data_IF_711428900186
#
_entry.id   IF_711428900186
#
_cell.length_a   1.000
_cell.length_b   1.000
_cell.length_c   1.000
_cell.angle_alpha   90.00
_cell.angle_beta   90.00
_cell.angle_gamma   90.00
#
_symmetry.space_group_name_H-M   'P 1'
#
loop_
_entity.id
_entity.type
_entity.pdbx_description
1 polymer ?
#
# COMPACT_ATOMS: atom_id res chain seq x y z
N UNK A 1 -6.89 32.51 -38.54
CA UNK A 1 -7.85 32.10 -39.36
C UNK A 1 -7.05 31.14 -39.81
N UNK A 2 -7.62 29.55 -39.59
CA UNK A 2 -6.88 28.38 -40.34
C UNK A 2 -5.99 27.15 -39.40
N UNK A 3 -6.70 26.77 -38.63
CA UNK A 3 -6.56 25.44 -38.21
C UNK A 3 -5.98 24.35 -39.09
N UNK A 4 -4.94 23.64 -38.06
CA UNK A 4 -4.49 22.79 -38.39
C UNK A 4 -4.80 21.84 -37.27
N UNK A 5 -5.79 20.99 -37.28
CA UNK A 5 -6.02 20.56 -35.96
C UNK A 5 -6.47 18.69 -36.73
N UNK A 6 -5.15 18.36 -37.53
CA UNK A 6 -5.48 17.38 -38.13
C UNK A 6 -3.92 16.51 -38.13
N UNK A 7 -3.28 15.81 -37.28
CA UNK A 7 -2.05 14.56 -37.11
C UNK A 7 -1.76 14.01 -35.50
N UNK A 8 -2.26 13.68 -34.85
CA UNK A 8 -1.87 13.09 -33.81
C UNK A 8 -2.61 11.86 -33.61
N UNK A 9 -3.48 11.34 -34.20
CA UNK A 9 -4.16 9.57 -34.27
C UNK A 9 -3.67 9.15 -35.73
N UNK A 10 -3.08 9.73 -36.86
CA UNK A 10 -2.11 9.25 -37.61
C UNK A 10 -0.49 8.95 -37.58
N UNK A 11 0.16 9.68 -36.33
CA UNK A 11 1.13 9.27 -36.28
C UNK A 11 1.48 7.86 -34.69
N UNK A 12 0.45 7.77 -34.28
CA UNK A 12 -0.59 6.94 -32.94
C UNK A 12 -0.28 6.10 -34.02
N UNK A 13 -0.66 5.70 -35.22
CA UNK A 13 -1.09 4.62 -36.23
C UNK A 13 0.04 4.37 -36.63
N UNK A 14 1.13 5.37 -37.29
CA UNK A 14 2.28 4.73 -37.73
C UNK A 14 3.22 4.16 -36.69
N UNK A 15 3.26 4.66 -35.87
CA UNK A 15 4.04 4.70 -34.58
C UNK A 15 4.03 2.68 -34.42
N UNK A 16 2.19 2.75 -34.22
CA UNK A 16 2.01 1.72 -33.83
C UNK A 16 1.95 0.23 -35.25
N UNK A 17 1.73 0.86 -36.16
CA UNK A 17 2.31 0.22 -37.28
C UNK A 17 3.57 0.01 -37.32
N UNK A 18 4.49 0.87 -37.69
CA UNK A 18 5.97 0.54 -37.13
C UNK A 18 6.16 -0.59 -36.33
N UNK A 19 5.93 -0.20 -35.20
CA UNK A 19 6.01 -1.26 -33.99
C UNK A 19 6.01 -2.87 -34.26
N UNK A 20 4.64 -2.93 -34.55
CA UNK A 20 4.07 -3.89 -35.59
C UNK A 20 4.51 -4.51 -36.72
N UNK A 21 5.37 -4.05 -37.50
CA UNK A 21 6.12 -4.07 -38.69
C UNK A 21 7.35 -4.67 -38.30
N UNK A 22 8.03 -3.84 -37.31
CA UNK A 22 9.57 -4.40 -36.80
C UNK A 22 9.35 -5.70 -36.30
N UNK A 23 8.33 -5.54 -35.42
CA UNK A 23 8.43 -6.79 -34.41
C UNK A 23 7.78 -7.94 -35.61
N UNK A 24 7.23 -7.61 -36.52
CA UNK A 24 6.79 -8.97 -37.63
C UNK A 24 7.91 -9.16 -38.42
N UNK A 25 8.98 -8.07 -38.59
CA UNK A 25 9.95 -8.33 -39.58
C UNK A 25 10.93 -8.85 -39.33
N UNK A 26 11.38 -8.81 -38.22
CA UNK A 26 12.57 -9.04 -37.10
C UNK A 26 12.20 -10.50 -37.03
N UNK A 27 10.82 -11.22 -37.17
CA UNK A 27 10.17 -12.57 -36.34
C UNK A 27 10.44 -13.22 -38.04
N UNK A 28 10.19 -12.78 -38.92
CA UNK A 28 9.94 -13.53 -40.65
C UNK A 28 11.17 -13.65 -40.89
N UNK A 29 12.47 -12.94 -40.48
CA UNK A 29 13.41 -12.83 -41.58
C UNK A 29 15.03 -13.82 -40.93
N UNK A 30 14.53 -14.81 -39.99
CA UNK A 30 15.33 -15.03 -39.40
C UNK A 30 15.44 -16.64 -39.84
N UNK A 31 16.64 -17.31 -40.19
CA UNK A 31 16.96 -18.82 -40.86
C UNK A 31 16.41 -19.99 -39.82
N UNK A 32 16.18 -21.11 -40.29
CA UNK A 32 15.96 -22.23 -39.70
C UNK A 32 17.11 -22.26 -38.47
N UNK A 33 17.85 -22.09 -38.40
CA UNK A 33 19.30 -21.82 -37.65
C UNK A 33 18.99 -21.62 -36.31
N UNK A 34 17.91 -20.68 -35.80
CA UNK A 34 17.25 -19.74 -34.94
C UNK A 34 16.39 -20.84 -34.06
N UNK A 35 15.60 -21.68 -34.51
CA UNK A 35 14.78 -22.53 -33.78
C UNK A 35 15.74 -23.82 -32.96
N UNK A 36 16.68 -24.00 -33.41
CA UNK A 36 17.52 -24.59 -32.46
C UNK A 36 17.93 -24.54 -31.58
N UNK A 37 18.27 -22.97 -30.71
CA UNK A 37 18.96 -22.32 -30.05
C UNK A 37 17.79 -21.77 -28.53
N UNK A 38 16.76 -22.45 -28.70
CA UNK A 38 16.02 -21.56 -27.80
C UNK A 38 15.58 -22.63 -26.46
N UNK A 39 16.93 -22.24 -25.38
CA UNK A 39 16.35 -22.40 -24.21
C UNK A 39 16.50 -21.06 -23.39
N UNK A 40 16.76 -20.14 -24.05
CA UNK A 40 16.44 -18.36 -22.98
C UNK A 40 16.31 -17.62 -24.58
N UNK A 41 15.19 -16.73 -25.06
CA UNK A 41 15.35 -15.88 -25.70
C UNK A 41 15.49 -14.85 -24.74
N UNK A 42 16.59 -14.14 -24.75
CA UNK A 42 17.12 -12.36 -24.39
C UNK A 42 16.65 -11.62 -25.70
N UNK A 43 15.79 -11.01 -25.36
CA UNK A 43 15.63 -9.69 -26.27
C UNK A 43 16.56 -9.21 -27.12
N UNK A 44 16.93 -8.47 -27.95
CA UNK A 44 17.71 -7.76 -28.33
C UNK A 44 18.07 -6.55 -27.41
N UNK A 45 19.35 -5.85 -26.77
CA UNK A 45 19.58 -5.35 -26.26
C UNK A 45 19.30 -3.83 -26.39
N UNK A 46 19.26 -3.77 -27.86
CA UNK A 46 18.90 -2.03 -27.85
C UNK A 46 17.64 -1.93 -27.51
N UNK A 47 16.38 -2.72 -27.38
CA UNK A 47 15.24 -2.14 -27.19
C UNK A 47 14.61 -1.93 -25.95
N UNK A 48 15.51 -2.45 -24.92
CA UNK A 48 15.36 -1.92 -23.54
C UNK A 48 15.98 -0.32 -23.29
N UNK A 49 17.76 -0.45 -24.15
CA UNK A 49 18.24 1.11 -23.88
C UNK A 49 17.58 2.14 -24.46
N UNK A 50 16.45 1.60 -25.73
CA UNK A 50 15.72 2.34 -26.37
C UNK A 50 14.79 3.16 -25.93
N UNK A 51 13.82 1.97 -25.02
CA UNK A 51 12.78 2.58 -24.30
C UNK A 51 13.28 3.36 -22.91
N UNK A 52 14.17 3.59 -22.54
CA UNK A 52 15.36 3.92 -21.58
C UNK A 52 15.66 5.52 -21.56
N UNK A 53 15.74 5.41 -23.65
CA UNK A 53 16.23 6.66 -24.13
C UNK A 53 15.12 7.66 -24.31
N UNK A 54 13.72 6.91 -24.70
CA UNK A 54 12.55 7.22 -24.68
C UNK A 54 12.02 7.84 -23.75
N UNK A 55 12.29 7.35 -22.03
CA UNK A 55 11.83 7.73 -21.44
C UNK A 55 12.52 9.07 -20.58
N UNK A 56 13.68 9.05 -20.44
CA UNK A 56 14.16 10.15 -20.21
C UNK A 56 14.42 11.44 -21.49
N UNK A 57 14.03 11.13 -22.96
CA UNK A 57 13.73 12.73 -23.59
C UNK A 57 12.10 13.01 -23.20
N UNK A 58 11.16 11.54 -22.61
CA UNK A 58 9.76 12.53 -21.92
C UNK A 58 9.76 13.26 -21.03
N UNK A 59 10.82 13.19 -19.96
CA UNK A 59 10.88 13.89 -18.65
C UNK A 59 11.62 14.97 -19.47
N UNK A 60 12.45 15.15 -20.14
CA UNK A 60 13.31 16.73 -20.49
C UNK A 60 11.75 17.35 -21.25
N UNK A 61 10.68 16.86 -21.90
CA UNK A 61 10.37 17.85 -22.83
C UNK A 61 9.21 17.91 -22.27
N UNK A 62 8.81 17.75 -20.79
CA UNK A 62 7.23 17.27 -20.21
C UNK A 62 6.56 16.75 -21.57
N UNK A 63 6.78 16.04 -22.17
CA UNK A 63 5.95 15.21 -22.95
C UNK A 63 5.51 14.04 -21.87
N UNK A 64 4.12 13.01 -21.62
CA UNK A 64 3.86 12.25 -21.34
C UNK A 64 3.65 10.93 -22.33
N UNK A 65 3.17 11.11 -23.73
CA UNK A 65 2.73 10.92 -24.88
C UNK A 65 3.19 9.54 -25.30
N UNK A 66 4.52 9.17 -24.84
CA UNK A 66 5.59 8.22 -25.20
C UNK A 66 5.99 7.06 -23.71
N UNK A 67 5.30 7.63 -22.55
CA UNK A 67 6.24 6.86 -21.66
C UNK A 67 5.18 5.23 -21.67
N UNK A 68 3.65 5.73 -21.74
CA UNK A 68 3.17 3.98 -22.07
C UNK A 68 3.74 2.97 -22.29
N UNK A 69 4.06 3.44 -23.79
CA UNK A 69 4.77 2.42 -24.47
C UNK A 69 6.16 2.00 -24.70
N UNK A 70 7.12 2.77 -23.65
CA UNK A 70 8.44 2.74 -23.10
C UNK A 70 8.36 1.36 -22.05
N UNK A 71 7.42 2.20 -21.46
CA UNK A 71 7.17 1.24 -19.49
C UNK A 71 6.89 -0.02 -20.05
N UNK A 72 5.77 -0.32 -21.16
CA UNK A 72 5.44 -1.09 -21.79
C UNK A 72 6.13 -2.35 -22.72
N UNK A 73 7.39 -1.73 -23.17
CA UNK A 73 8.39 -2.41 -23.28
C UNK A 73 9.51 -2.92 -22.19
N UNK A 74 9.31 -1.96 -21.57
CA UNK A 74 10.39 -2.47 -20.07
C UNK A 74 9.84 -3.62 -19.48
N UNK A 75 8.61 -3.51 -19.28
CA UNK A 75 8.00 -4.78 -18.87
C UNK A 75 7.83 -6.34 -19.59
N UNK A 76 7.93 -6.02 -20.97
CA UNK A 76 7.59 -7.07 -21.76
C UNK A 76 9.42 -7.94 -22.06
N UNK A 77 10.41 -6.79 -22.17
CA UNK A 77 11.52 -7.14 -22.37
C UNK A 77 12.82 -6.79 -21.68
N UNK A 78 12.69 -6.11 -20.33
CA UNK A 78 13.44 -5.57 -19.53
C UNK A 78 13.87 -6.82 -18.65
N UNK A 79 15.57 -7.56 -19.68
CA UNK A 79 16.47 -7.82 -19.42
C UNK A 79 17.14 -7.01 -17.76
N UNK A 80 16.47 -6.73 -15.99
CA UNK A 80 17.20 -6.20 -15.25
C UNK A 80 18.84 -6.56 -14.63
N UNK A 81 19.47 -7.24 -15.64
CA UNK A 81 20.60 -7.99 -14.99
C UNK A 81 21.73 -7.17 -15.63
N UNK A 82 21.61 -5.75 -16.38
CA UNK A 82 22.58 -5.15 -16.74
C UNK A 82 22.19 -3.67 -16.12
N UNK A 83 21.14 -3.36 -15.42
CA UNK A 83 21.07 -1.96 -15.27
C UNK A 83 22.21 -1.83 -14.24
N UNK A 84 23.50 -1.28 -14.30
CA UNK A 84 24.48 -0.82 -13.29
C UNK A 84 24.40 0.52 -12.82
N UNK A 85 24.90 0.73 -11.65
CA UNK A 85 24.99 1.99 -11.01
C UNK A 85 25.62 2.85 -11.59
N UNK A 86 25.84 2.79 -12.61
CA UNK A 86 26.16 4.14 -13.55
C UNK A 86 25.89 4.12 -14.80
N UNK A 87 24.97 3.33 -15.03
CA UNK A 87 23.80 4.06 -16.26
C UNK A 87 22.82 5.17 -16.11
N UNK A 88 22.31 5.48 -16.75
CA UNK A 88 21.42 6.36 -16.44
C UNK A 88 20.50 5.66 -15.62
N UNK A 89 20.60 6.78 -14.33
CA UNK A 89 19.59 6.53 -13.37
C UNK A 89 18.14 6.71 -13.83
N UNK A 90 17.33 5.23 -13.52
CA UNK A 90 15.80 5.18 -13.58
C UNK A 90 15.58 6.08 -12.47
N UNK A 91 14.40 6.94 -12.45
CA UNK A 91 14.15 7.78 -11.53
C UNK A 91 13.30 6.40 -10.71
N UNK A 92 13.71 6.40 -9.19
CA UNK A 92 12.35 5.23 -8.88
C UNK A 92 10.84 5.22 -9.35
N UNK A 93 10.60 6.07 -9.10
CA UNK A 93 8.93 6.08 -9.67
C UNK A 93 8.62 5.13 -10.74
N UNK A 94 9.52 5.60 -11.77
CA UNK A 94 9.89 4.70 -13.40
C UNK A 94 9.60 3.42 -12.62
N UNK A 95 10.78 3.28 -11.82
CA UNK A 95 11.38 2.17 -11.47
C UNK A 95 9.88 0.65 -10.67
N UNK A 96 9.26 1.82 -10.27
CA UNK A 96 7.80 1.44 -9.41
C UNK A 96 7.11 1.19 -10.48
N UNK A 97 6.79 1.88 -11.72
CA UNK A 97 5.82 1.54 -12.79
C UNK A 97 5.96 0.64 -13.08
N UNK A 98 7.25 0.14 -13.81
CA UNK A 98 8.00 -0.66 -14.38
C UNK A 98 7.55 -2.32 -13.95
N UNK A 99 7.88 -2.14 -12.79
CA UNK A 99 7.52 -3.51 -11.84
C UNK A 99 6.18 -3.71 -11.96
N UNK A 100 5.46 -2.66 -11.44
CA UNK A 100 4.10 -2.88 -11.33
C UNK A 100 3.43 -3.79 -12.46
N UNK A 101 4.07 -2.51 -14.23
CA UNK A 101 3.52 -3.68 -15.38
C UNK A 101 4.13 -4.92 -15.28
N UNK A 102 5.77 -5.19 -15.03
CA UNK A 102 5.86 -6.62 -15.24
C UNK A 102 5.35 -7.41 -13.83
N UNK A 103 4.68 -7.36 -13.29
CA UNK A 103 3.91 -8.05 -12.38
C UNK A 103 2.39 -8.64 -12.86
N UNK A 104 1.72 -7.60 -13.60
CA UNK A 104 0.48 -7.61 -13.92
C UNK A 104 0.75 -8.12 -15.52
N UNK A 105 1.81 -8.63 -15.96
CA UNK A 105 1.86 -8.84 -17.27
C UNK A 105 2.56 -10.00 -16.95
N UNK A 106 3.26 -10.53 -15.99
CA UNK A 106 3.60 -12.19 -15.76
C UNK A 106 2.26 -12.63 -14.84
N UNK A 107 1.13 -12.07 -14.64
CA UNK A 107 0.06 -12.72 -13.84
C UNK A 107 -1.14 -13.04 -15.04
N UNK A 108 -1.36 -12.24 -15.82
CA UNK A 108 -1.97 -12.21 -17.40
C UNK A 108 -1.09 -13.36 -18.48
N UNK A 109 -0.28 -13.04 -18.45
CA UNK A 109 0.41 -14.64 -19.08
C UNK A 109 0.22 -15.85 -18.32
N UNK A 110 0.37 -15.73 -16.95
CA UNK A 110 0.00 -17.23 -16.21
C UNK A 110 -1.48 -17.23 -16.38
N UNK A 111 -2.29 -16.99 -16.43
CA UNK A 111 -3.95 -17.11 -16.58
C UNK A 111 -4.05 -17.34 -18.36
N UNK A 112 -3.33 -16.82 -19.15
CA UNK A 112 -3.54 -16.79 -20.46
C UNK A 112 -2.78 -18.24 -21.26
N UNK A 113 -1.87 -18.65 -20.25
CA UNK A 113 -1.08 -19.86 -20.00
C UNK A 113 -1.90 -21.04 -19.89
N UNK A 114 -3.08 -20.84 -18.83
CA UNK A 114 -3.83 -21.94 -18.61
C UNK A 114 -5.17 -22.54 -19.25
N UNK A 115 -5.17 -20.96 -19.49
CA UNK A 115 -6.42 -21.05 -20.91
C UNK A 115 -5.98 -22.09 -21.87
N UNK A 116 -4.90 -21.43 -22.32
CA UNK A 116 -4.47 -22.53 -23.89
C UNK A 116 -3.87 -24.07 -23.81
N UNK A 117 -3.11 -24.21 -22.09
CA UNK A 117 -2.99 -25.58 -21.60
C UNK A 117 -3.54 -26.17 -22.01
N UNK A 118 -5.19 -26.02 -21.87
CA UNK A 118 -6.86 -27.07 -21.92
C UNK A 118 -6.52 -27.45 -22.89
N UNK A 119 -6.36 -26.91 -24.25
CA UNK A 119 -6.41 -27.69 -25.58
C UNK A 119 -5.47 -28.39 -25.73
N UNK A 120 -6.08 -29.81 -26.26
CA UNK A 120 -5.20 -31.12 -26.44
C UNK A 120 -4.98 -31.19 -28.08
N UNK A 121 -5.48 -30.60 -29.11
CA UNK A 121 -5.45 -30.73 -30.03
C UNK A 121 -3.94 -29.83 -30.78
N UNK A 122 -3.35 -30.15 -31.68
CA UNK A 122 -1.75 -29.98 -32.31
C UNK A 122 -0.10 -30.28 -32.28
N UNK A 123 -0.18 -30.60 -33.41
CA UNK A 123 1.35 -31.61 -33.38
C UNK A 123 2.55 -30.12 -33.32
N UNK A 124 2.23 -29.05 -32.61
CA UNK A 124 3.66 -28.24 -31.92
C UNK A 124 4.69 -28.79 -31.24
N UNK A 125 5.85 -28.67 -31.20
CA UNK A 125 7.14 -28.68 -30.00
C UNK A 125 6.86 -27.79 -29.23
N UNK A 126 6.56 -28.31 -27.51
CA UNK A 126 6.43 -27.52 -26.67
C UNK A 126 7.11 -26.26 -26.22
N UNK A 127 7.65 -26.32 -27.06
CA UNK A 127 9.06 -24.61 -27.19
C UNK A 127 8.59 -23.96 -27.75
N UNK A 128 8.13 -24.39 -29.19
CA UNK A 128 7.39 -23.15 -30.24
C UNK A 128 6.29 -22.71 -29.88
N UNK A 129 5.51 -24.17 -29.40
CA UNK A 129 4.46 -23.22 -28.73
C UNK A 129 3.99 -22.12 -27.56
N UNK A 130 5.04 -22.08 -27.05
CA UNK A 130 5.39 -21.35 -25.66
C UNK A 130 5.63 -20.17 -26.15
N UNK A 131 6.57 -20.06 -27.44
CA UNK A 131 6.89 -18.78 -28.28
C UNK A 131 5.95 -17.87 -28.46
N UNK A 132 5.07 -18.96 -29.60
CA UNK A 132 4.00 -18.25 -30.50
C UNK A 132 2.89 -17.99 -29.80
N UNK A 133 2.61 -18.78 -28.08
CA UNK A 133 1.76 -17.92 -27.16
C UNK A 133 1.99 -16.98 -27.09
N UNK A 134 3.18 -16.42 -26.32
CA UNK A 134 3.83 -15.43 -25.66
C UNK A 134 3.70 -14.38 -26.86
N UNK A 135 4.19 -14.39 -28.06
CA UNK A 135 4.18 -13.30 -29.13
C UNK A 135 2.65 -13.06 -29.15
N UNK A 136 1.62 -14.11 -29.32
CA UNK A 136 -0.22 -13.11 -29.27
C UNK A 136 -0.59 -12.52 -27.46
N UNK A 137 -0.02 -13.23 -26.70
CA UNK A 137 -0.42 -12.43 -25.51
C UNK A 137 0.40 -10.84 -25.37
N UNK A 138 1.74 -10.73 -25.70
CA UNK A 138 2.07 -9.37 -25.61
C UNK A 138 1.50 -8.52 -26.83
N UNK A 139 1.21 -9.24 -27.67
CA UNK A 139 0.13 -8.63 -28.87
C UNK A 139 -1.04 -8.19 -28.59
N UNK A 140 -1.90 -8.90 -27.65
CA UNK A 140 -3.69 -8.95 -26.96
C UNK A 140 -3.26 -7.21 -26.86
N UNK A 141 -4.38 -6.43 -27.27
CA UNK A 141 -4.66 -5.17 -26.96
C UNK A 141 -5.31 -5.21 -25.38
N UNK A 142 -6.21 -6.10 -24.61
CA UNK A 142 -6.45 -5.85 -23.75
C UNK A 142 -5.78 -6.71 -22.44
N UNK A 143 -4.24 -7.17 -23.07
CA UNK A 143 -3.36 -7.39 -21.95
C UNK A 143 -2.78 -6.12 -21.95
N UNK A 144 -2.29 -5.32 -22.86
CA UNK A 144 -1.79 -3.68 -23.19
C UNK A 144 -2.13 -2.75 -22.61
N UNK A 145 -3.98 -2.72 -22.32
CA UNK A 145 -4.79 -2.50 -21.63
C UNK A 145 -4.84 -2.42 -20.09
N UNK A 146 -4.57 -2.99 -19.92
CA UNK A 146 -5.03 -3.62 -18.41
C UNK A 146 -3.34 -3.81 -17.94
N UNK A 147 -2.30 -3.59 -18.22
CA UNK A 147 -0.40 -3.33 -17.75
C UNK A 147 -0.96 -2.07 -17.99
N UNK A 148 -1.10 -1.43 -18.23
CA UNK A 148 -0.84 0.03 -18.93
C UNK A 148 -1.63 0.85 -18.13
N UNK A 149 -2.59 0.52 -17.26
CA UNK A 149 -4.22 0.57 -16.31
C UNK A 149 -3.55 0.25 -14.72
N UNK A 150 -2.82 -0.68 -14.47
CA UNK A 150 -1.68 -1.43 -13.43
C UNK A 150 -0.66 -0.52 -13.41
N UNK A 151 0.04 0.41 -14.40
CA UNK A 151 0.94 1.03 -14.13
C UNK A 151 0.37 2.24 -13.85
N UNK A 152 -1.09 3.03 -13.84
CA UNK A 152 -1.37 3.86 -13.25
C UNK A 152 -1.70 5.28 -14.52
N UNK A 153 -1.67 4.25 -15.86
CA UNK A 153 -2.05 5.35 -17.35
C UNK A 153 -3.42 5.18 -17.48
N UNK A 154 -4.10 6.07 -16.94
CA UNK A 154 -5.42 6.16 -17.01
C UNK A 154 -5.84 6.67 -18.27
N UNK A 155 -6.48 6.87 -19.56
CA UNK A 155 -6.60 7.41 -20.29
C UNK A 155 -8.07 7.94 -20.11
N UNK A 156 -7.88 9.38 -19.11
CA UNK A 156 -9.29 10.54 -19.29
C UNK A 156 -8.74 11.67 -19.14
N UNK A 157 -9.74 13.04 -19.86
CA UNK A 157 -8.72 14.00 -19.78
C UNK A 157 -9.61 14.85 -18.18
N UNK A 158 -9.00 16.28 -17.65
CA UNK A 158 -9.01 17.47 -17.17
C UNK A 158 -8.72 16.96 -15.48
N UNK A 159 -8.29 17.88 -15.03
CA UNK A 159 -8.46 19.43 -14.79
C UNK A 159 -7.70 19.78 -13.55
N UNK A 160 -6.55 21.06 -14.22
CA UNK A 160 -6.08 21.80 -12.87
C UNK A 160 -6.52 23.02 -12.42
N UNK A 161 -7.42 22.68 -11.64
CA UNK A 161 -8.13 24.08 -10.41
C UNK A 161 -8.30 24.06 -9.29
N UNK A 162 -6.67 23.47 -8.34
CA UNK A 162 -6.92 23.45 -7.10
C UNK A 162 -5.91 23.79 -6.28
N UNK A 163 -5.43 25.18 -6.82
CA UNK A 163 -3.86 26.32 -5.99
C UNK A 163 -4.40 27.48 -6.17
N UNK A 164 -5.99 27.74 -5.88
CA UNK A 164 -6.00 29.52 -5.87
C UNK A 164 -6.64 29.60 -4.34
N UNK A 165 -6.57 29.05 -3.08
CA UNK A 165 -7.10 29.64 -1.62
C UNK A 165 -6.17 28.69 -0.64
N UNK A 166 -5.66 29.45 0.23
CA UNK A 166 -5.33 29.32 1.40
C UNK A 166 -4.74 30.69 2.08
N UNK A 167 -5.17 31.96 2.35
CA UNK A 167 -4.38 32.40 3.02
C UNK A 167 -4.38 32.48 4.83
N UNK A 168 -3.28 32.33 5.11
CA UNK A 168 -3.28 31.87 6.29
C UNK A 168 -3.50 32.68 7.86
N UNK A 169 -3.97 34.42 7.30
CA UNK A 169 -4.59 35.21 8.11
C UNK A 169 -5.87 35.16 8.70
N UNK A 170 -6.27 35.23 7.42
CA UNK A 170 -8.34 35.40 7.88
C UNK A 170 -8.63 33.50 8.82
N UNK A 171 -7.52 32.38 8.67
CA UNK A 171 -7.94 31.53 9.47
C UNK A 171 -7.72 31.87 11.14
N UNK A 172 -7.19 32.94 11.63
CA UNK A 172 -7.25 33.12 13.21
C UNK A 172 -8.21 33.67 13.74
N UNK A 173 -8.74 34.77 13.43
CA UNK A 173 -10.10 35.26 13.42
C UNK A 173 -11.47 35.03 13.66
N UNK A 174 -11.58 34.10 12.27
CA UNK A 174 -12.61 33.02 12.47
C UNK A 174 -12.13 32.08 13.61
N UNK A 175 -11.17 31.62 14.12
CA UNK A 175 -11.15 30.14 15.32
C UNK A 175 -11.51 30.84 16.33
N UNK A 176 -11.79 32.08 16.60
CA UNK A 176 -12.61 32.75 18.32
C UNK A 176 -13.86 32.50 18.31
N UNK A 177 -14.77 32.88 17.15
CA UNK A 177 -15.62 32.87 16.93
C UNK A 177 -16.63 31.80 17.19
N UNK A 178 -15.86 30.84 16.21
CA UNK A 178 -16.60 29.15 15.84
C UNK A 178 -16.04 28.44 17.35
N UNK A 179 -14.97 28.65 17.72
CA UNK A 179 -15.23 27.66 19.40
C UNK A 179 -16.70 27.87 20.09
N UNK A 180 -17.25 29.59 20.02
CA UNK A 180 -18.02 29.55 21.21
C UNK A 180 -19.20 29.60 20.43
N UNK A 181 -19.43 29.11 19.13
CA UNK A 181 -20.74 28.55 18.53
C UNK A 181 -20.65 27.44 18.77
N UNK A 182 -19.62 26.69 18.91
CA UNK A 182 -19.91 25.05 18.43
C UNK A 182 -19.51 24.87 19.99
N UNK A 183 -18.69 25.58 21.23
CA UNK A 183 -19.70 24.87 22.44
C UNK A 183 -21.31 24.51 22.95
N UNK A 184 -21.91 25.32 22.37
CA UNK A 184 -23.60 25.28 22.25
C UNK A 184 -23.98 23.77 22.13
N UNK A 185 -23.45 23.13 21.48
CA UNK A 185 -24.44 21.98 20.65
C UNK A 185 -23.64 20.90 21.14
N UNK A 186 -22.37 20.91 22.25
CA UNK A 186 -21.62 19.92 22.55
C UNK A 186 -22.19 18.75 23.23
N UNK A 187 -22.16 17.59 22.74
CA UNK A 187 -23.03 16.21 23.81
C UNK A 187 -21.82 15.94 24.56
N UNK A 188 -22.57 15.73 25.71
CA UNK A 188 -21.46 14.67 26.86
C UNK A 188 -21.68 13.57 26.62
N UNK A 189 -20.33 12.83 26.97
CA UNK A 189 -20.06 11.50 26.55
C UNK A 189 -21.23 10.53 27.66
N UNK A 190 -21.53 9.36 27.25
CA UNK A 190 -22.16 9.09 28.21
C UNK A 190 -21.79 8.31 28.85
N UNK A 191 -20.99 7.49 29.07
CA UNK A 191 -20.07 6.84 30.26
C UNK A 191 -18.54 7.89 30.60
N UNK A 192 -18.03 8.61 29.69
CA UNK A 192 -17.21 9.24 30.36
C UNK A 192 -17.01 10.84 30.74
N UNK A 193 -18.05 11.28 31.48
CA UNK A 193 -18.88 12.45 32.16
C UNK A 193 -18.71 12.11 33.51
N UNK A 194 -17.72 12.19 34.87
CA UNK A 194 -17.62 12.36 36.22
C UNK A 194 -17.77 13.38 36.35
N UNK A 195 -18.44 13.30 37.44
CA UNK A 195 -18.97 14.38 38.81
C UNK A 195 -17.62 14.99 39.32
N UNK A 196 -16.53 15.48 39.46
CA UNK A 196 -15.76 15.94 40.19
C UNK A 196 -14.34 16.86 39.69
N UNK A 197 -13.51 17.07 40.59
CA UNK A 197 -11.97 17.51 40.16
C UNK A 197 -11.49 16.82 38.85
N UNK A 198 -12.10 17.38 37.60
CA UNK A 198 -11.80 16.56 36.57
C UNK A 198 -11.41 17.63 36.09
N UNK A 199 -10.87 17.35 34.13
CA UNK A 199 -10.89 17.92 33.09
C UNK A 199 -11.91 17.56 32.11
N UNK A 200 -12.27 18.55 31.75
CA UNK A 200 -13.24 18.90 30.62
C UNK A 200 -12.76 18.81 29.27
N UNK A 201 -12.91 17.72 28.46
CA UNK A 201 -11.99 17.54 27.13
C UNK A 201 -13.55 17.89 25.27
N UNK A 202 -13.27 18.16 24.99
CA UNK A 202 -13.87 18.55 23.67
C UNK A 202 -13.06 18.21 22.30
N UNK A 203 -13.73 16.53 21.87
CA UNK A 203 -13.64 16.41 21.19
C UNK A 203 -14.23 16.37 19.58
N UNK A 204 -13.50 15.62 18.39
CA UNK A 204 -13.95 15.63 16.70
C UNK A 204 -14.38 17.51 16.31
N UNK A 205 -14.94 17.52 15.44
CA UNK A 205 -15.72 18.38 14.62
C UNK A 205 -16.51 18.92 15.44
N UNK A 206 -17.49 17.92 15.39
CA UNK A 206 -18.79 17.90 16.82
C UNK A 206 -18.63 18.08 18.00
N UNK A 207 -18.20 18.89 18.65
CA UNK A 207 -17.68 18.11 19.69
C UNK A 207 -18.22 17.39 20.89
N UNK A 208 -18.09 16.43 21.27
CA UNK A 208 -18.51 15.29 22.08
C UNK A 208 -17.57 15.80 23.97
N UNK A 209 -17.90 16.51 24.79
CA UNK A 209 -17.48 16.75 26.07
C UNK A 209 -16.98 15.09 26.67
N UNK A 210 -16.11 14.92 27.25
CA UNK A 210 -15.58 13.83 28.21
C UNK A 210 -15.01 14.85 29.13
N UNK A 211 -15.98 14.33 30.19
CA UNK A 211 -15.29 14.61 31.91
C UNK A 211 -14.08 13.92 32.50
N UNK A 212 -12.92 13.81 32.65
CA UNK A 212 -12.06 13.03 32.69
C UNK A 212 -11.25 13.21 34.12
N UNK A 213 -10.72 12.36 35.25
CA UNK A 213 -9.94 12.70 36.14
C UNK A 213 -8.78 13.18 35.66
N UNK A 214 -8.18 14.13 36.01
CA UNK A 214 -6.78 14.88 35.65
C UNK A 214 -6.07 14.04 36.50
N UNK A 215 -6.27 14.05 37.61
CA UNK A 215 -5.07 13.18 38.03
C UNK A 215 -4.38 11.33 37.43
N UNK A 216 -5.43 11.27 36.31
CA UNK A 216 -5.31 10.20 35.96
C UNK A 216 -4.16 10.44 34.22
N UNK A 217 -5.05 11.95 33.79
CA UNK A 217 -4.42 12.06 32.42
C UNK A 217 -2.89 12.98 32.71
N UNK A 218 -2.66 13.29 34.17
CA UNK A 218 -0.96 13.63 34.30
C UNK A 218 -0.11 12.70 34.16
N UNK A 219 -1.42 11.51 35.42
CA UNK A 219 -0.12 9.92 35.60
C UNK A 219 0.32 9.25 34.39
N UNK A 220 -0.90 9.20 33.72
CA UNK A 220 -0.64 8.07 32.62
C UNK A 220 -0.12 8.76 31.03
N UNK A 221 -0.17 9.71 31.06
CA UNK A 221 -0.02 10.53 29.83
C UNK A 221 1.09 11.43 30.12
N UNK A 222 2.63 12.00 29.42
CA UNK A 222 3.81 13.07 29.70
C UNK A 222 3.25 14.11 28.81
N UNK A 223 2.21 13.58 27.47
CA UNK A 223 1.53 14.88 27.40
C UNK A 223 0.86 15.96 27.80
N UNK A 224 0.00 15.17 28.19
CA UNK A 224 -1.32 16.09 29.21
C UNK A 224 -0.46 16.39 30.73
N UNK A 225 0.45 15.70 31.28
CA UNK A 225 1.38 16.35 32.04
C UNK A 225 1.54 17.57 31.93
N UNK A 226 2.42 17.60 31.07
CA UNK A 226 3.00 18.31 29.93
C UNK A 226 2.02 19.54 30.03
N UNK A 227 1.07 19.35 29.19
CA UNK A 227 -0.27 20.15 28.40
C UNK A 227 -1.22 21.16 29.49
N UNK A 228 -1.18 20.37 30.50
CA UNK A 228 -1.87 20.89 31.92
C UNK A 228 -0.92 21.64 33.05
N UNK A 229 -0.11 21.32 32.90
CA UNK A 229 1.21 21.53 34.30
C UNK A 229 1.52 22.86 33.98
N UNK A 230 1.32 23.68 32.93
CA UNK A 230 1.49 25.10 32.55
C UNK A 230 0.61 26.16 33.04
N UNK A 231 1.31 26.86 33.95
CA UNK A 231 0.88 27.17 35.04
C UNK A 231 -0.05 28.84 34.63
N UNK A 232 -1.45 28.75 34.43
CA UNK A 232 -1.74 29.80 33.62
C UNK A 232 -1.91 31.30 34.12
N UNK A 233 -1.34 32.14 32.65
CA UNK A 233 -1.12 33.32 33.38
C UNK A 233 -1.97 34.02 34.24
N UNK A 234 -1.82 34.50 35.73
CA UNK A 234 -2.77 35.41 36.53
C UNK A 234 -2.58 36.90 35.94
N UNK A 235 -3.16 37.07 34.85
CA UNK A 235 -3.86 38.27 34.16
C UNK A 235 -4.30 38.70 35.31
N UNK A 236 -4.09 40.16 35.61
CA UNK A 236 -4.11 40.97 37.10
C UNK A 236 -5.67 41.25 37.08
N UNK A 237 -6.32 40.06 38.22
CA UNK A 237 -7.97 40.29 38.55
C UNK A 237 -9.54 40.16 37.61
N UNK A 238 -8.87 39.50 36.07
CA UNK A 238 -9.94 38.84 35.62
C UNK A 238 -9.92 37.29 36.20
N UNK A 239 -11.22 37.29 36.56
CA UNK A 239 -11.82 35.80 36.85
C UNK A 239 -11.24 34.75 35.29
N UNK A 240 -10.59 34.89 34.45
CA UNK A 240 -10.89 33.61 33.20
C UNK A 240 -11.05 32.63 34.19
N UNK A 241 -12.37 31.77 33.48
CA UNK A 241 -12.53 30.70 33.55
C UNK A 241 -11.23 29.50 33.11
N UNK A 242 -10.37 28.95 33.99
CA UNK A 242 -9.52 28.49 33.43
C UNK A 242 -9.98 27.00 32.38
N UNK A 243 -9.15 27.08 31.53
CA UNK A 243 -9.48 26.44 30.57
C UNK A 243 -9.37 24.46 31.10
N UNK A 244 -10.26 23.95 30.70
CA UNK A 244 -10.50 22.50 31.39
C UNK A 244 -11.37 22.30 32.15
N UNK A 245 -12.00 23.33 33.10
CA UNK A 245 -12.93 23.31 34.08
C UNK A 245 -13.98 22.85 34.15
N UNK A 246 -14.44 23.78 33.08
CA UNK A 246 -15.86 23.80 32.50
C UNK A 246 -16.25 23.62 31.40
N UNK A 247 -17.49 23.22 31.21
CA UNK A 247 -18.13 22.72 29.54
C UNK A 247 -17.87 23.76 29.21
N UNK A 248 -18.11 25.01 29.23
CA UNK A 248 -18.12 26.67 28.54
C UNK A 248 -16.16 26.88 28.44
N UNK A 249 -15.26 26.20 28.93
CA UNK A 249 -14.30 26.52 28.27
C UNK A 249 -13.52 25.18 28.65
N UNK A 250 -14.04 24.14 27.49
CA UNK A 250 -12.81 22.84 27.53
C UNK A 250 -11.50 22.78 26.92
N UNK A 251 -11.18 21.87 27.19
CA UNK A 251 -9.78 21.80 26.40
C UNK A 251 -10.45 21.32 24.84
N UNK A 252 -9.70 22.02 24.51
CA UNK A 252 -10.12 21.05 22.72
C UNK A 252 -9.42 20.42 21.84
N UNK A 253 -9.46 19.06 21.23
CA UNK A 253 -8.41 17.95 21.00
C UNK A 253 -9.17 17.25 19.39
N UNK A 254 -8.65 17.80 18.33
CA UNK A 254 -8.66 17.37 17.14
C UNK A 254 -9.30 15.92 16.64
N UNK A 255 -9.26 15.18 18.00
CA UNK A 255 -9.09 13.51 17.88
C UNK A 255 -10.61 13.17 17.60
N UNK A 256 -10.89 11.65 17.82
CA UNK A 256 -12.60 11.23 17.38
C UNK A 256 -12.93 11.00 18.86
N UNK A 257 -13.94 11.03 19.44
CA UNK A 257 -14.06 11.11 20.55
C UNK A 257 -14.67 9.61 21.03
N UNK A 258 -14.62 8.58 20.09
CA UNK A 258 -14.86 7.07 20.30
C UNK A 258 -13.27 6.81 20.49
N UNK A 259 -13.14 6.70 19.71
CA UNK A 259 -11.05 6.43 19.59
C UNK A 259 -10.42 7.04 20.84
N UNK A 260 -10.35 8.00 21.39
CA UNK A 260 -9.98 8.66 22.36
C UNK A 260 -10.86 8.17 23.84
N UNK A 261 -12.13 7.39 23.68
CA UNK A 261 -13.03 7.04 24.95
C UNK A 261 -12.41 5.41 25.13
N UNK A 262 -11.68 5.59 23.86
CA UNK A 262 -11.53 3.77 24.16
C UNK A 262 -10.23 3.60 24.46
N UNK A 263 -9.54 4.58 24.21
CA UNK A 263 -7.96 4.39 25.10
C UNK A 263 -8.08 4.92 26.43
N UNK A 264 -8.84 6.01 27.09
CA UNK A 264 -9.19 5.75 28.25
C UNK A 264 -9.85 4.78 29.15
N UNK A 265 -10.37 4.24 28.43
CA UNK A 265 -11.26 3.04 29.11
C UNK A 265 -10.08 2.15 29.40
N UNK A 266 -9.20 1.93 29.20
CA UNK A 266 -8.26 0.86 29.18
C UNK A 266 -7.88 1.16 30.55
N UNK A 267 -7.51 2.33 31.09
CA UNK A 267 -7.31 3.11 32.68
C UNK A 267 -8.65 2.34 33.63
N UNK A 268 -9.72 2.80 33.03
CA UNK A 268 -11.02 2.21 34.02
C UNK A 268 -12.19 1.43 33.82
N UNK A 269 -11.06 0.00 33.78
CA UNK A 269 -11.74 -1.24 32.94
C UNK A 269 -12.73 -2.05 34.57
N UNK A 270 -12.68 -1.42 35.60
CA UNK A 270 -13.48 -1.52 36.59
C UNK A 270 -14.64 -0.67 36.55
N UNK A 271 -14.79 0.51 36.51
CA UNK A 271 -15.50 1.78 36.62
C UNK A 271 -16.63 1.86 35.11
N UNK A 272 -16.25 1.49 34.19
CA UNK A 272 -17.04 1.50 33.03
C UNK A 272 -17.31 0.30 32.27
N UNK A 273 -18.33 0.57 31.43
CA UNK A 273 -18.37 -0.73 30.58
C UNK A 273 -16.88 -1.72 29.64
N UNK A 274 -16.61 -2.71 30.44
CA UNK A 274 -15.37 -3.62 29.78
C UNK A 274 -15.21 -3.49 28.15
N UNK A 275 -14.02 -3.32 28.39
CA UNK A 275 -13.74 -3.53 26.42
C UNK A 275 -14.19 -4.94 25.96
N UNK A 276 -14.86 -4.89 24.48
CA UNK A 276 -14.72 -6.49 23.82
C UNK A 276 -13.92 -7.14 24.08
N UNK A 277 -14.76 -8.57 24.24
CA UNK A 277 -13.79 -9.81 24.31
C UNK A 277 -12.69 -9.96 23.18
N UNK A 278 -13.07 -9.64 21.98
CA UNK A 278 -12.59 -9.69 20.59
C UNK A 278 -12.80 -8.12 19.95
N UNK A 279 -11.93 -6.77 20.26
CA UNK A 279 -11.95 -6.12 19.34
C UNK A 279 -11.87 -6.16 18.42
N UNK A 280 -12.45 -5.32 17.19
CA UNK A 280 -11.93 -5.29 15.72
C UNK A 280 -11.07 -4.64 15.65
N UNK A 281 -10.13 -4.85 14.38
CA UNK A 281 -8.84 -3.98 13.47
C UNK A 281 -9.38 -2.88 13.99
N UNK A 282 -10.00 -2.46 13.37
CA UNK A 282 -10.32 -0.59 12.92
C UNK A 282 -9.84 0.14 14.61
N UNK A 283 -10.81 -0.34 15.83
CA UNK A 283 -11.02 -0.44 17.25
C UNK A 283 -9.25 -0.20 17.57
N UNK A 284 -8.67 -0.81 17.58
CA UNK A 284 -7.72 -1.60 18.18
C UNK A 284 -6.70 -0.15 17.88
N UNK A 285 -6.25 -0.13 16.46
CA UNK A 285 -5.34 0.77 15.87
C UNK A 285 -5.87 2.13 16.27
N UNK A 286 -7.30 2.64 16.35
CA UNK A 286 -7.82 3.90 17.29
C UNK A 286 -7.41 4.00 18.49
N UNK A 287 -7.31 3.09 18.93
CA UNK A 287 -6.72 3.40 20.34
C UNK A 287 -5.15 3.49 20.46
N UNK A 288 -4.65 2.59 19.40
CA UNK A 288 -2.71 2.33 19.04
C UNK A 288 -2.71 3.72 18.88
N UNK A 289 -3.46 4.41 18.09
CA UNK A 289 -3.24 6.03 17.41
C UNK A 289 -3.75 7.02 18.70
N UNK A 290 -4.39 6.69 19.33
CA UNK A 290 -4.53 7.43 20.56
C UNK A 290 -3.56 7.67 21.48
N UNK A 291 -3.07 6.41 21.84
CA UNK A 291 -2.16 5.94 23.26
C UNK A 291 -0.17 6.48 22.37
N UNK A 292 -0.31 6.36 20.84
CA UNK A 292 1.08 7.01 20.32
C UNK A 292 0.76 8.42 20.83
N UNK A 293 -0.42 9.20 19.75
CA UNK A 293 -0.34 10.85 20.37
C UNK A 293 -0.03 11.05 21.32
N UNK A 294 -0.49 10.64 22.52
CA UNK A 294 -0.38 11.23 24.15
C UNK A 294 0.31 10.46 24.86
N UNK A 295 1.14 9.51 24.40
CA UNK A 295 1.80 8.82 25.44
C UNK A 295 1.24 7.84 26.53
N UNK A 296 0.08 7.29 25.82
CA UNK A 296 -0.16 6.22 27.08
C UNK A 296 0.16 5.06 26.98
N UNK A 297 1.05 4.27 27.29
CA UNK A 297 1.76 3.70 27.77
C UNK A 297 1.09 2.15 27.63
N UNK A 298 -0.02 2.17 29.02
CA UNK A 298 -0.97 1.13 29.16
C UNK A 298 -2.01 0.67 28.22
N UNK A 299 -2.02 1.85 27.16
CA UNK A 299 -3.08 1.62 26.14
C UNK A 299 -2.23 0.95 24.65
N UNK A 300 -1.32 1.66 24.44
CA UNK A 300 -0.83 1.31 23.57
C UNK A 300 0.26 -0.71 23.91
N UNK A 301 0.31 -0.79 25.22
CA UNK A 301 0.51 -1.80 25.55
C UNK A 301 -0.54 -2.82 25.08
N UNK A 302 -1.86 -2.69 25.72
CA UNK A 302 -3.04 -3.32 25.71
C UNK A 302 -2.92 -3.42 24.18
N UNK A 303 -2.94 -2.60 23.19
CA UNK A 303 -3.66 -2.32 22.42
C UNK A 303 -2.18 -3.17 20.79
N UNK A 304 -1.21 -2.97 21.16
CA UNK A 304 0.03 -4.00 21.07
C UNK A 304 -0.08 -5.50 21.12
N UNK A 305 -0.45 -5.87 22.69
CA UNK A 305 -0.85 -7.57 23.13
C UNK A 305 -1.99 -8.23 22.27
N UNK A 306 -3.62 -7.24 21.86
CA UNK A 306 -4.44 -7.53 20.85
C UNK A 306 -4.11 -7.65 19.44
N UNK A 307 -2.88 -6.49 19.19
CA UNK A 307 -2.49 -7.19 17.85
C UNK A 307 -1.54 -8.44 17.45
N UNK A 308 -0.91 -8.49 18.75
CA UNK A 308 -0.34 -10.12 18.62
C UNK A 308 -1.02 -11.00 18.72
N UNK A 309 -2.21 -11.57 19.62
CA UNK A 309 -3.09 -12.42 19.25
C UNK A 309 -3.39 -12.60 17.86
N UNK A 310 -3.60 -11.89 16.95
CA UNK A 310 -4.38 -12.03 16.00
C UNK A 310 -3.05 -11.68 14.48
N UNK A 311 -1.96 -10.88 14.82
CA UNK A 311 -0.34 -10.51 13.31
C UNK A 311 0.57 -11.13 13.92
N UNK A 312 0.96 -11.81 15.51
CA UNK A 312 1.95 -12.12 15.53
C UNK A 312 2.81 -13.53 14.41
N UNK A 313 3.61 -13.57 14.31
CA UNK A 313 4.21 -14.62 13.49
C UNK A 313 3.46 -15.77 13.35
N UNK A 314 3.31 -16.37 15.36
CA UNK A 314 3.18 -17.48 15.76
C UNK A 314 1.67 -17.72 16.00
N UNK A 315 0.71 -16.40 15.35
CA UNK A 315 -0.57 -16.17 15.83
C UNK A 315 -1.34 -17.63 14.79
N UNK A 316 -2.32 -18.22 15.13
CA UNK A 316 -3.60 -19.27 14.44
C UNK A 316 -3.96 -18.07 13.59
N UNK A 317 -4.45 -16.98 14.18
CA UNK A 317 -4.96 -16.23 13.08
C UNK A 317 -4.48 -15.54 11.89
N UNK A 318 -3.08 -15.21 12.21
CA UNK A 318 -2.37 -15.02 10.80
C UNK A 318 -2.45 -15.99 9.61
N UNK A 319 -1.29 -17.33 10.55
CA UNK A 319 -1.74 -18.22 9.45
C UNK A 319 -2.98 -19.07 9.06
N UNK A 320 -3.85 -18.99 9.62
CA UNK A 320 -5.40 -18.96 9.12
C UNK A 320 -5.59 -18.23 8.26
N UNK A 321 -5.10 -16.93 8.13
CA UNK A 321 -5.33 -15.67 6.88
C UNK A 321 -4.85 -15.99 5.70
N UNK A 322 -3.22 -16.49 5.80
CA UNK A 322 -2.75 -17.34 4.52
C UNK A 322 -3.15 -18.26 4.10
N UNK A 323 -3.64 -19.38 4.96
CA UNK A 323 -3.79 -20.40 4.48
C UNK A 323 -5.70 -20.46 3.56
N UNK A 324 -6.30 -19.26 4.07
CA UNK A 324 -7.70 -19.08 3.62
C UNK A 324 -7.39 -18.89 2.26
N UNK A 325 -8.36 -19.67 1.34
CA UNK A 325 -8.86 -19.14 -0.28
C UNK A 325 -9.26 -17.68 -0.46
N UNK A 326 -10.21 -17.50 0.66
CA UNK A 326 -11.22 -16.19 0.57
C UNK A 326 -10.80 -15.53 2.04
N UNK A 327 -9.71 -14.98 2.11
CA UNK A 327 -9.03 -14.04 3.09
C UNK A 327 -10.25 -13.06 2.83
N UNK A 328 -10.64 -12.23 4.06
CA UNK A 328 -11.33 -11.27 4.12
C UNK A 328 -10.84 -10.15 3.31
N UNK A 329 -11.88 -9.25 2.49
CA UNK A 329 -11.62 -8.02 1.75
C UNK A 329 -10.79 -7.50 2.13
N UNK A 330 -11.05 -6.54 3.74
CA UNK A 330 -9.98 -5.36 4.41
C UNK A 330 -8.80 -6.00 4.93
N UNK A 331 -8.55 -7.47 4.48
CA UNK A 331 -7.25 -7.58 5.41
C UNK A 331 -6.02 -7.04 4.91
N UNK A 332 -5.89 -6.58 3.52
CA UNK A 332 -5.03 -5.91 2.89
C UNK A 332 -4.87 -4.60 3.05
N UNK A 333 -5.80 -3.93 3.38
CA UNK A 333 -5.78 -2.64 3.75
C UNK A 333 -5.56 -2.94 5.42
N UNK A 334 -5.65 -3.64 6.16
CA UNK A 334 -5.26 -4.14 7.77
C UNK A 334 -3.79 -4.06 7.67
N UNK A 335 -3.53 -4.90 6.83
CA UNK A 335 -2.06 -5.09 6.93
C UNK A 335 -1.06 -3.70 6.72
N UNK A 336 -1.49 -2.61 5.58
CA UNK A 336 -1.37 -1.69 5.37
C UNK A 336 -1.46 -0.44 6.17
N UNK A 337 -2.50 -0.61 7.25
CA UNK A 337 -2.81 0.43 8.24
C UNK A 337 -1.82 -0.21 9.47
N UNK A 338 -1.53 -1.85 9.29
CA UNK A 338 -0.64 -2.13 10.64
C UNK A 338 0.88 -1.64 10.59
N UNK A 339 1.25 -1.52 9.00
CA UNK A 339 2.73 -0.97 8.92
C UNK A 339 2.69 0.53 8.91
N UNK A 340 1.78 1.37 8.82
CA UNK A 340 1.90 2.67 8.80
C UNK A 340 1.88 3.14 10.34
N UNK A 341 0.99 2.74 11.25
CA UNK A 341 0.85 2.42 12.82
C UNK A 341 2.03 2.02 13.61
N UNK A 342 2.99 0.93 12.93
CA UNK A 342 3.98 0.47 13.11
C UNK A 342 5.00 1.26 12.85
N UNK A 343 5.08 2.28 12.32
CA UNK A 343 6.34 3.07 12.04
C UNK A 343 6.03 3.97 12.56
N UNK A 344 4.83 4.87 12.53
CA UNK A 344 4.68 5.87 14.05
C UNK A 344 4.79 5.39 15.32
N UNK A 345 4.60 4.17 15.98
CA UNK A 345 4.44 3.85 16.90
C UNK A 345 6.00 3.49 17.26
N UNK A 346 6.83 3.49 16.37
CA UNK A 346 8.57 3.21 16.28
C UNK A 346 8.42 1.32 16.56
N UNK A 347 7.80 0.74 16.21
CA UNK A 347 7.66 -1.11 16.38
C UNK A 347 7.92 -0.70 15.16
N UNK A 348 8.72 -2.34 15.69
CA UNK A 348 8.91 -2.95 14.25
C UNK A 348 8.52 -4.55 13.97
N UNK A 349 8.16 -4.93 14.99
CA UNK A 349 7.30 -6.19 15.68
C UNK A 349 6.84 -6.79 14.38
N UNK A 350 5.54 -5.80 13.92
CA UNK A 350 4.79 -6.26 13.13
C UNK A 350 4.98 -5.99 11.42
N UNK A 351 6.03 -5.42 11.41
CA UNK A 351 6.45 -5.02 9.94
C UNK A 351 6.59 -6.34 8.78
N UNK A 352 7.43 -7.54 9.47
CA UNK A 352 7.84 -8.44 8.77
C UNK A 352 6.63 -9.63 8.35
N UNK A 353 5.70 -9.40 9.31
CA UNK A 353 4.63 -10.45 8.93
C UNK A 353 3.67 -9.58 7.94
N UNK A 354 3.62 -8.17 8.70
CA UNK A 354 2.59 -7.34 7.41
C UNK A 354 2.51 -6.79 5.75
N UNK A 355 4.07 -7.09 5.56
CA UNK A 355 5.38 -6.91 4.39
C UNK A 355 4.93 -8.28 3.80
N UNK A 356 5.15 -9.32 4.55
CA UNK A 356 4.98 -10.79 3.75
C UNK A 356 3.53 -11.25 3.64
N UNK A 357 2.69 -10.91 4.17
CA UNK A 357 1.18 -11.01 4.16
C UNK A 357 0.80 -10.46 2.69
N UNK A 358 1.32 -8.79 2.94
CA UNK A 358 1.35 -8.62 1.19
C UNK A 358 1.72 -8.73 0.48
N UNK A 359 2.44 -9.39 0.57
CA UNK A 359 3.95 -10.22 -0.76
C UNK A 359 3.34 -11.31 -1.22
N UNK A 360 1.97 -12.10 -0.47
CA UNK A 360 1.22 -13.22 -0.80
C UNK A 360 0.07 -13.13 -1.26
N UNK A 361 -0.62 -12.07 -0.92
CA UNK A 361 -1.72 -11.59 -1.69
C UNK A 361 -1.89 -10.57 -2.62
N UNK A 362 -1.07 -9.67 -2.81
CA UNK A 362 -0.42 -8.57 -3.99
C UNK A 362 -1.80 -7.92 -3.63
N UNK A 363 -2.62 -7.87 -2.90
CA UNK A 363 -3.93 -7.01 -3.04
C UNK A 363 -2.69 -5.31 -2.44
N UNK A 364 -1.55 -4.74 -2.39
CA UNK A 364 -0.94 -3.68 -2.65
C UNK A 364 -0.81 -2.96 -4.01
N UNK A 365 -1.25 -4.33 -5.32
CA UNK A 365 -1.38 -3.12 -6.84
C UNK A 365 -2.57 -1.96 -6.76
N UNK A 366 -3.19 -2.04 -6.03
CA UNK A 366 -4.55 -0.35 -6.08
C UNK A 366 -3.89 0.73 -5.20
N UNK A 367 -2.48 0.69 -4.57
CA UNK A 367 -2.22 1.12 -3.89
C UNK A 367 -1.14 2.11 -4.84
N UNK A 368 -1.69 3.27 -5.00
CA UNK A 368 -0.90 4.04 -5.89
C UNK A 368 0.58 4.92 -5.55
N UNK A 369 1.43 4.90 -6.53
CA UNK A 369 2.70 5.62 -5.89
C UNK A 369 2.65 6.93 -5.39
N UNK A 370 2.83 7.74 -4.07
CA UNK A 370 2.64 8.32 -3.45
C UNK A 370 1.08 8.00 -2.47
N UNK A 371 0.51 7.58 -2.41
CA UNK A 371 0.03 7.46 -1.44
C UNK A 371 0.24 7.50 -0.32
N UNK A 372 -0.44 8.29 0.31
CA UNK A 372 0.67 8.50 2.01
C UNK A 372 0.20 7.00 2.90
N UNK A 373 -0.01 6.01 2.77
CA UNK A 373 0.05 4.30 3.45
C UNK A 373 1.01 3.76 3.29
N UNK A 374 2.52 4.34 2.41
CA UNK A 374 3.26 3.35 2.13
C UNK A 374 4.47 4.50 1.25
N UNK A 375 5.57 4.53 2.41
CA UNK A 375 6.49 5.09 2.34
C UNK A 375 7.54 4.51 0.41
N UNK A 376 7.89 5.62 0.23
CA UNK A 376 8.99 4.66 -1.09
C UNK A 376 10.15 3.85 -0.92
N UNK A 377 10.34 3.83 0.63
CA UNK A 377 11.20 2.75 0.86
C UNK A 377 10.52 1.22 1.22
N UNK A 378 8.84 1.83 1.72
CA UNK A 378 8.33 0.48 2.18
C UNK A 378 7.74 -0.45 0.40
N UNK A 379 7.56 0.58 -0.59
CA UNK A 379 7.46 0.25 -1.49
C UNK A 379 8.75 -0.96 -2.00
N UNK A 380 9.97 -0.23 -1.86
CA UNK A 380 11.62 -1.40 -2.42
C UNK A 380 11.23 -2.64 -1.26
N UNK A 381 10.85 -2.72 -0.34
CA UNK A 381 10.80 -3.71 0.97
C UNK A 381 9.57 -4.81 0.53
N UNK A 382 8.70 -4.10 -0.04
CA UNK A 382 7.38 -5.30 -0.67
C UNK A 382 7.70 -5.59 -1.86
N UNK A 383 8.43 -5.08 -2.78
CA UNK A 383 8.92 -5.30 -4.13
C UNK A 383 9.92 -6.47 -3.88
N UNK A 384 11.15 -6.49 -3.40
CA UNK A 384 12.20 -7.32 -2.80
C UNK A 384 11.19 -8.83 -2.06
N UNK A 385 10.66 -8.28 -1.67
CA UNK A 385 9.93 -9.51 -0.47
C UNK A 385 8.71 -10.41 -2.06
N UNK A 386 8.50 -9.49 -2.93
CA UNK A 386 7.82 -10.36 -3.87
C UNK A 386 8.45 -11.27 -4.96
N UNK A 387 9.41 -10.35 -5.46
CA UNK A 387 10.51 -11.45 -6.42
C UNK A 387 11.49 -12.12 -5.57
N UNK A 388 11.46 -12.27 -4.03
CA UNK A 388 12.07 -13.70 -3.26
C UNK A 388 11.36 -14.75 -3.29
N UNK A 389 9.66 -14.08 -2.86
CA UNK A 389 8.58 -15.31 -2.83
C UNK A 389 8.64 -15.90 -3.90
N UNK A 390 8.57 -15.25 -4.92
CA UNK A 390 8.35 -15.51 -6.65
C UNK A 390 9.29 -17.04 -7.27
N UNK A 391 10.81 -16.11 -6.60
CA UNK A 391 11.98 -17.06 -6.63
C UNK A 391 11.91 -18.24 -5.89
N UNK A 392 11.35 -18.62 -4.94
CA UNK A 392 11.11 -19.59 -3.51
C UNK A 392 10.49 -20.59 -4.17
N UNK A 393 9.09 -20.03 -4.95
CA UNK A 393 7.82 -20.51 -5.43
C UNK A 393 8.61 -21.36 -6.53
N UNK A 394 9.06 -20.66 -7.20
CA UNK A 394 9.10 -21.72 -8.43
C UNK A 394 10.67 -22.43 -8.28
N UNK A 395 11.56 -22.73 -7.04
CA UNK A 395 12.06 -23.32 -6.96
C UNK A 395 11.57 -24.90 -6.05
N UNK A 396 10.96 -24.21 -5.04
CA UNK A 396 9.94 -25.52 -4.25
C UNK A 396 8.76 -25.71 -5.35
N UNK A 397 8.41 -25.57 -6.16
CA UNK A 397 7.09 -26.03 -7.31
C UNK A 397 8.06 -27.10 -7.98
N UNK A 398 9.16 -26.85 -8.43
CA UNK A 398 9.93 -27.49 -9.40
C UNK A 398 10.58 -28.70 -8.48
N UNK A 399 10.78 -29.00 -7.32
CA UNK A 399 11.53 -29.83 -6.23
C UNK A 399 9.69 -30.78 -5.98
N UNK A 400 8.68 -29.94 -6.30
CA UNK A 400 7.52 -31.28 -5.77
C UNK A 400 7.33 -31.82 -6.86
N UNK A 401 7.57 -30.96 -8.14
CA UNK A 401 7.45 -31.68 -9.81
C UNK A 401 7.84 -32.94 -9.41
N UNK A 402 9.34 -33.05 -9.43
CA UNK A 402 10.06 -33.89 -9.96
C UNK A 402 9.43 -34.89 -8.81
N UNK A 403 9.15 -34.60 -7.73
CA UNK A 403 9.03 -36.01 -6.58
C UNK A 403 7.49 -36.80 -6.86
N UNK A 404 6.74 -35.83 -7.27
CA UNK A 404 5.42 -36.18 -7.07
C UNK A 404 4.20 -36.38 -8.88
N UNK A 405 5.69 -35.18 -10.33
CA UNK A 405 4.91 -35.49 -11.06
C UNK A 405 4.11 -34.16 -11.06
N UNK A 406 3.82 -34.16 -12.36
CA UNK A 406 2.90 -32.63 -12.56
C UNK A 406 1.40 -32.63 -12.91
N UNK A 407 0.57 -32.28 -11.23
CA UNK A 407 -1.05 -32.52 -11.36
C UNK A 407 -1.31 -31.15 -10.87
N UNK A 408 -2.07 -30.33 -11.94
CA UNK A 408 -2.65 -28.89 -11.81
C UNK A 408 -3.23 -29.15 -10.80
N UNK A 409 -3.70 -30.37 -10.23
CA UNK A 409 -5.28 -30.30 -9.10
C UNK A 409 -4.72 -30.09 -7.81
N UNK A 410 -3.35 -30.07 -7.63
CA UNK A 410 -2.41 -29.68 -6.34
C UNK A 410 -2.04 -28.24 -6.36
N UNK A 411 -2.37 -27.65 -7.57
CA UNK A 411 -1.18 -26.47 -7.51
C UNK A 411 -1.39 -25.04 -6.31
N UNK A 412 -3.29 -25.35 -6.31
CA UNK A 412 -3.57 -24.85 -5.28
C UNK A 412 -2.77 -24.74 -3.26
N UNK A 413 -3.44 -26.05 -3.42
CA UNK A 413 -2.93 -26.66 -2.32
C UNK A 413 -1.19 -26.55 -2.09
N UNK A 414 -0.50 -26.61 -2.80
CA UNK A 414 1.19 -26.85 -2.80
C UNK A 414 1.49 -25.00 -2.59
N UNK A 415 0.34 -23.87 -3.12
CA UNK A 415 0.79 -22.82 -2.80
C UNK A 415 0.36 -22.57 -1.51
N UNK A 416 -0.86 -23.30 -0.63
CA UNK A 416 -0.81 -22.74 0.34
C UNK A 416 0.05 -23.80 1.62
N UNK A 417 0.71 -24.84 1.45
CA UNK A 417 1.63 -25.18 2.12
C UNK A 417 3.09 -24.26 2.08
N UNK A 418 2.96 -23.89 0.78
CA UNK A 418 4.49 -23.27 0.63
C UNK A 418 4.33 -21.87 1.36
N UNK A 419 3.06 -21.24 1.24
CA UNK A 419 3.12 -19.84 1.90
C UNK A 419 3.37 -19.71 3.54
N UNK A 420 2.64 -21.23 3.81
CA UNK A 420 2.52 -21.62 5.07
C UNK A 420 3.32 -21.58 5.82
N UNK A 421 4.75 -22.59 5.17
CA UNK A 421 5.42 -22.98 5.76
C UNK A 421 6.93 -21.90 6.44
N UNK A 422 7.29 -22.53 6.93
CA UNK A 422 8.08 -21.63 8.17
C UNK A 422 9.36 -21.18 7.66
N UNK A 423 9.70 -22.42 6.49
CA UNK A 423 11.26 -21.88 5.88
C UNK A 423 11.11 -21.17 4.61
N UNK A 424 9.92 -20.89 4.48
CA UNK A 424 9.45 -20.34 3.78
C UNK A 424 9.98 -18.95 3.90
N UNK A 425 9.12 -18.26 4.99
CA UNK A 425 9.04 -17.43 5.83
C UNK A 425 10.26 -17.38 6.09
N UNK A 426 10.72 -17.62 6.54
CA UNK A 426 12.45 -17.24 7.16
C UNK A 426 13.14 -16.79 6.06
N UNK A 427 13.12 -17.34 4.60
CA UNK A 427 14.07 -17.10 3.45
C UNK A 427 13.61 -15.58 3.31
N UNK A 428 12.26 -15.77 3.45
CA UNK A 428 12.00 -14.03 2.02
C UNK A 428 12.27 -12.76 3.62
N UNK A 429 12.20 -13.26 4.78
CA UNK A 429 12.15 -11.29 5.20
C UNK A 429 13.81 -11.00 5.41
N UNK A 430 14.74 -12.00 5.16
CA UNK A 430 15.63 -11.28 5.38
C UNK A 430 16.15 -10.43 4.06
N UNK A 431 15.21 -10.84 2.78
CA UNK A 431 15.50 -10.31 1.56
C UNK A 431 14.81 -8.91 1.43
N UNK A 432 13.84 -8.86 2.56
CA UNK A 432 13.17 -7.81 2.60
C UNK A 432 13.67 -6.59 3.89
N UNK A 433 15.36 -7.20 4.08
CA UNK A 433 15.77 -6.48 5.06
C UNK A 433 15.72 -6.59 7.15
N UNK A 434 14.26 -7.49 7.19
CA UNK A 434 13.80 -8.30 8.71
C UNK A 434 14.57 -9.36 8.87
N UNK A 435 15.86 -9.33 9.88
CA UNK A 435 16.24 -10.37 10.85
C UNK A 435 15.60 -11.30 11.76
#
# INVERSE_FOLDING_TARGET
MRVLHISSRYQLHKAFQWAQGTLRADWTQTSPTWIANCSNPSPPPHLAQDAMKLIAASRNTESTEFLPAAFYLLCVFGNWAGVTPNGPSIAQDDLIIILKGSQCLARAWGRTRAQYGASNDYDFSPSAREAQWWGEFVANSTTITTVLNAMGFTTSPVLPQLAMALNPESLKTMSTDLKEVVVRDAKRHEELYFEGGHVVLALGPIPTLLRVQRAMLVTQSEIFRDMLGIPLPREDGSETSVEGLSDDNPVFLPDDPKEFACAVKVYYQHMLTPLPEKPDFDFVMGVLRIASKYYFHRASEWAFGTLRADWARTSSTWQGHLTNPTPPPDLGQNALKLILASRIAGSTEFLPVAFYFLCVFDNWSNVAPGDPMLSQDDFIILLKGSRCLTKTWGSWRSQRQLEYGYIPEYEAQWWKEFIADNTTITAVLPSMGFA
#
